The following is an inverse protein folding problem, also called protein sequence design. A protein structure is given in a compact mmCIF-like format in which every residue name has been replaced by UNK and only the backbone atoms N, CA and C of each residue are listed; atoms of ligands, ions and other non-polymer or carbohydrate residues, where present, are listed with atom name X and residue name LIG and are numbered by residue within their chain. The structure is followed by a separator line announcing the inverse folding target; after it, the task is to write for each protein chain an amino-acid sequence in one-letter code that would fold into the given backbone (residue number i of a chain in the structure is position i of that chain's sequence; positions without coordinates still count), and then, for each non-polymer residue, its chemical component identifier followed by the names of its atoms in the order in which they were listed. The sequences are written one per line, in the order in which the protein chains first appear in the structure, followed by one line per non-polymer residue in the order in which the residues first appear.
data_IF_379855935128
#
_entry.id   IF_379855935128
#
_cell.length_a   1.000
_cell.length_b   1.000
_cell.length_c   1.000
_cell.angle_alpha   90.00
_cell.angle_beta   90.00
_cell.angle_gamma   90.00
#
_symmetry.space_group_name_H-M   'P 1'
#
loop_
_entity.id
_entity.type
_entity.pdbx_description
1 polymer ?
#
# COMPACT_ATOMS: atom_id res chain seq x y z
N UNK A 1 -25.66 4.36 -8.94
CA UNK A 1 -24.85 3.43 -7.99
C UNK A 1 -23.78 3.42 -7.63
N UNK A 2 -23.41 2.27 -6.53
CA UNK A 2 -22.01 2.21 -6.62
C UNK A 2 -21.24 0.53 -7.05
N UNK A 3 -20.12 0.70 -7.52
CA UNK A 3 -19.67 -0.41 -7.70
C UNK A 3 -18.33 -0.81 -7.07
N UNK A 4 -18.37 -1.75 -6.49
CA UNK A 4 -17.33 -2.41 -5.85
C UNK A 4 -16.57 -3.45 -6.14
N UNK A 5 -14.72 -3.48 -6.53
CA UNK A 5 -14.75 -4.16 -6.68
C UNK A 5 -13.47 -4.97 -5.83
N UNK A 6 -13.35 -6.47 -5.57
CA UNK A 6 -12.37 -6.77 -4.43
C UNK A 6 -11.83 -8.11 -5.58
N UNK A 7 -10.04 -7.50 -5.65
CA UNK A 7 -9.13 -8.18 -6.36
C UNK A 7 -8.29 -9.01 -5.47
N UNK A 8 -8.89 -10.17 -5.38
CA UNK A 8 -8.19 -11.42 -4.40
C UNK A 8 -7.17 -12.29 -5.35
N UNK A 9 -6.26 -12.89 -4.53
CA UNK A 9 -5.40 -13.45 -5.26
C UNK A 9 -5.38 -15.18 -6.00
N UNK A 10 -7.01 -15.52 -5.37
CA UNK A 10 -7.95 -16.59 -5.94
C UNK A 10 -9.29 -16.15 -6.31
N UNK A 11 -9.71 -15.34 -6.12
CA UNK A 11 -11.04 -14.53 -6.92
C UNK A 11 -11.01 -13.03 -6.50
N UNK A 12 -12.00 -12.73 -8.01
CA UNK A 12 -12.01 -11.75 -8.20
C UNK A 12 -14.03 -11.14 -7.91
N UNK A 13 -14.25 -10.60 -6.84
CA UNK A 13 -16.00 -10.03 -6.66
C UNK A 13 -15.86 -9.01 -7.06
N UNK A 14 -17.37 -8.55 -7.50
CA UNK A 14 -17.90 -7.39 -8.04
C UNK A 14 -18.87 -7.36 -7.44
N UNK A 15 -19.65 -6.44 -7.10
CA UNK A 15 -20.90 -5.99 -6.69
C UNK A 15 -21.23 -4.60 -6.95
N UNK A 16 -22.60 -4.63 -7.68
CA UNK A 16 -23.17 -2.99 -7.91
C UNK A 16 -24.07 -2.72 -6.50
N UNK A 17 -24.08 -1.67 -5.70
CA UNK A 17 -25.07 -1.26 -4.58
C UNK A 17 -26.11 0.05 -5.43
N UNK A 18 -27.22 -0.12 -5.10
CA UNK A 18 -28.30 1.10 -5.16
C UNK A 18 -28.85 1.27 -3.79
N UNK A 19 -28.91 2.70 -3.43
CA UNK A 19 -29.76 2.92 -2.07
C UNK A 19 -29.57 2.00 -0.94
N UNK A 20 -28.53 1.59 -0.64
CA UNK A 20 -28.48 0.50 0.20
C UNK A 20 -28.11 -0.92 -0.06
N UNK A 21 -29.03 -1.52 -1.62
CA UNK A 21 -29.79 -2.57 -1.81
C UNK A 21 -28.27 -3.01 -2.53
N UNK A 22 -28.05 -4.12 -2.94
CA UNK A 22 -27.49 -5.69 -3.85
C UNK A 22 -28.32 -5.72 -5.28
N UNK A 23 -28.19 -4.83 -6.19
CA UNK A 23 -28.29 -5.23 -7.45
C UNK A 23 -28.36 -6.11 -8.19
N UNK A 24 -26.68 -6.22 -8.47
CA UNK A 24 -26.18 -7.03 -9.05
C UNK A 24 -24.84 -7.50 -7.80
N UNK A 25 -24.01 -9.19 -7.89
CA UNK A 25 -23.34 -9.48 -7.70
C UNK A 25 -22.24 -10.92 -8.61
N UNK A 26 -20.94 -10.96 -8.55
CA UNK A 26 -20.49 -11.33 -9.11
C UNK A 26 -19.28 -12.20 -8.43
N UNK A 27 -18.49 -13.22 -8.93
CA UNK A 27 -17.60 -13.92 -8.25
C UNK A 27 -16.71 -14.80 -9.84
N UNK A 28 -15.71 -14.63 -9.94
CA UNK A 28 -14.68 -15.27 -10.74
C UNK A 28 -13.49 -15.61 -10.65
N UNK A 29 -13.08 -16.32 -10.94
CA UNK A 29 -11.67 -16.89 -10.61
C UNK A 29 -10.53 -15.60 -10.99
N UNK A 30 -9.63 -15.36 -10.04
CA UNK A 30 -8.53 -14.08 -10.46
C UNK A 30 -7.37 -15.14 -11.56
N UNK A 31 -7.28 -14.38 -12.85
CA UNK A 31 -6.13 -14.96 -13.57
C UNK A 31 -5.10 -14.30 -12.91
N UNK A 32 -3.70 -15.00 -12.41
CA UNK A 32 -3.08 -14.48 -12.20
C UNK A 32 -1.65 -14.01 -12.99
N UNK A 33 -1.99 -14.85 -14.44
CA UNK A 33 -0.88 -14.54 -15.32
C UNK A 33 -1.28 -13.40 -16.05
N UNK A 34 -2.59 -13.04 -16.00
CA UNK A 34 -3.71 -11.77 -16.42
C UNK A 34 -4.59 -10.94 -15.76
N UNK A 35 -4.66 -10.49 -14.84
CA UNK A 35 -5.37 -9.97 -13.90
C UNK A 35 -6.64 -8.99 -14.12
N UNK A 36 -6.24 -8.38 -15.36
CA UNK A 36 -7.34 -7.94 -16.20
C UNK A 36 -8.73 -8.36 -16.90
N UNK A 37 -7.99 -10.02 -17.41
CA UNK A 37 -8.95 -10.93 -17.52
C UNK A 37 -9.99 -11.35 -16.06
N UNK A 38 -9.31 -11.38 -15.03
CA UNK A 38 -10.46 -11.24 -14.06
C UNK A 38 -11.37 -10.21 -13.60
N UNK A 39 -10.61 -9.38 -13.88
CA UNK A 39 -11.53 -8.13 -13.40
C UNK A 39 -12.99 -7.66 -14.43
N UNK A 40 -11.98 -8.20 -15.77
CA UNK A 40 -12.82 -7.81 -17.05
C UNK A 40 -14.57 -8.86 -17.00
N UNK A 41 -14.06 -10.27 -16.38
CA UNK A 41 -15.22 -11.47 -16.56
C UNK A 41 -16.15 -10.87 -15.58
N UNK A 42 -15.58 -10.66 -14.36
CA UNK A 42 -16.60 -9.95 -13.05
C UNK A 42 -17.43 -9.24 -13.81
N UNK A 43 -16.63 -7.98 -13.98
CA UNK A 43 -17.40 -7.14 -14.87
C UNK A 43 -18.08 -6.94 -15.61
N UNK A 44 -18.05 -8.09 -16.63
CA UNK A 44 -18.84 -8.48 -17.46
C UNK A 44 -20.36 -8.82 -16.96
N UNK A 45 -20.12 -9.50 -15.85
CA UNK A 45 -21.14 -10.83 -15.08
C UNK A 45 -21.87 -9.62 -14.28
N UNK A 46 -21.36 -8.83 -13.37
CA UNK A 46 -21.84 -7.61 -12.91
C UNK A 46 -22.81 -6.58 -13.32
N UNK A 47 -22.61 -6.12 -14.69
CA UNK A 47 -23.34 -5.02 -15.39
C UNK A 47 -23.91 -5.69 -16.42
N UNK A 48 -24.13 -6.46 -16.20
CA UNK A 48 -25.43 -7.16 -16.81
C UNK A 48 -26.49 -7.00 -16.98
N UNK A 49 -27.33 -5.78 -18.22
CA UNK A 49 -28.59 -5.27 -18.06
C UNK A 49 -28.41 -3.91 -16.82
N UNK A 50 -27.02 -3.34 -16.32
CA UNK A 50 -26.89 -2.07 -15.65
C UNK A 50 -26.55 -1.36 -16.84
N UNK A 51 -27.00 -0.14 -16.71
CA UNK A 51 -26.45 1.16 -17.77
C UNK A 51 -25.10 1.39 -17.05
N UNK A 52 -23.98 1.60 -17.60
CA UNK A 52 -22.70 2.09 -17.11
C UNK A 52 -22.27 3.54 -16.90
N UNK A 53 -23.48 4.51 -17.52
CA UNK A 53 -23.91 6.00 -16.95
C UNK A 53 -24.01 6.30 -15.42
N UNK A 54 -25.10 5.59 -15.07
CA UNK A 54 -25.45 5.38 -14.06
C UNK A 54 -24.44 4.83 -12.36
N UNK A 55 -23.36 3.98 -12.97
CA UNK A 55 -22.30 3.93 -11.74
C UNK A 55 -21.44 5.29 -11.14
N UNK A 56 -21.84 5.73 -10.58
CA UNK A 56 -21.35 7.30 -9.48
C UNK A 56 -19.77 7.10 -9.02
N UNK A 57 -19.33 6.12 -8.71
CA UNK A 57 -18.51 5.42 -7.99
C UNK A 57 -17.83 3.81 -8.71
N UNK A 58 -16.38 3.95 -8.16
CA UNK A 58 -16.12 2.39 -8.36
C UNK A 58 -14.66 2.78 -7.39
N UNK A 59 -15.22 1.58 -6.42
CA UNK A 59 -14.72 1.30 -5.15
C UNK A 59 -13.71 -0.13 -5.50
N UNK A 60 -12.22 -0.33 -5.10
CA UNK A 60 -11.46 -1.29 -5.26
C UNK A 60 -11.27 -1.73 -3.68
N UNK A 61 -10.95 -2.84 -3.30
CA UNK A 61 -9.71 -3.65 -2.76
C UNK A 61 -8.44 -4.63 -3.85
N UNK A 62 -7.80 -4.91 -2.91
CA UNK A 62 -6.65 -5.72 -3.65
C UNK A 62 -6.07 -6.31 -2.81
N UNK A 63 -5.62 -7.42 -2.96
CA UNK A 63 -4.05 -8.31 -2.49
C UNK A 63 -3.06 -8.32 -3.08
N UNK A 64 -3.13 -7.56 -4.14
CA UNK A 64 -2.05 -7.68 -5.69
C UNK A 64 -0.54 -7.18 -4.60
N UNK A 65 -0.47 -6.06 -4.04
CA UNK A 65 0.45 -5.54 -3.18
C UNK A 65 1.15 -6.71 -2.15
N UNK A 66 -0.02 -7.01 -0.94
CA UNK A 66 0.20 -7.85 -0.25
C UNK A 66 0.55 -9.38 -0.49
N UNK A 67 0.24 -10.00 -1.59
CA UNK A 67 1.09 -11.14 -2.04
C UNK A 67 2.25 -10.74 -2.62
N UNK A 68 1.99 -9.66 -3.50
CA UNK A 68 3.73 -9.78 -3.92
C UNK A 68 4.70 -9.68 -3.11
N UNK A 69 4.55 -8.87 -1.45
CA UNK A 69 5.56 -9.02 -0.82
C UNK A 69 5.53 -10.63 0.41
N UNK A 70 4.73 -11.17 0.38
CA UNK A 70 4.56 -12.64 0.75
C UNK A 70 5.09 -13.35 0.07
N UNK A 71 4.57 -13.46 -1.13
CA UNK A 71 5.69 -14.21 -2.09
C UNK A 71 7.05 -14.00 -2.10
N UNK A 72 7.43 -12.99 -2.02
CA UNK A 72 9.22 -12.36 -2.23
C UNK A 72 9.28 -11.78 -3.74
N UNK A 73 8.11 -11.74 -4.20
CA UNK A 73 8.29 -11.04 -5.44
C UNK A 73 8.61 -9.96 -5.78
N UNK A 74 8.22 -8.94 -4.70
CA UNK A 74 8.81 -7.04 -4.83
C UNK A 74 10.51 -7.05 -5.91
N UNK A 75 10.20 -6.17 -6.39
CA UNK A 75 11.64 -5.49 -6.95
C UNK A 75 12.60 -5.27 -6.27
N UNK A 76 14.21 -5.34 -6.11
CA UNK A 76 15.01 -5.23 -5.66
C UNK A 76 15.21 -3.50 -5.22
N UNK A 77 15.73 -2.85 -4.00
CA UNK A 77 15.34 -1.43 -3.91
C UNK A 77 16.75 -1.18 -3.30
N UNK A 78 17.45 0.11 -3.87
CA UNK A 78 18.53 0.42 -2.90
C UNK A 78 17.88 1.50 -2.19
N UNK A 79 18.42 1.16 -0.94
CA UNK A 79 18.00 2.08 0.32
C UNK A 79 19.08 3.22 0.81
N UNK A 80 18.84 4.25 0.70
CA UNK A 80 19.69 5.56 0.74
C UNK A 80 19.04 6.03 2.64
N UNK A 81 20.16 6.32 2.86
CA UNK A 81 19.77 6.48 4.94
C UNK A 81 20.59 7.36 5.62
N UNK A 82 19.81 8.82 5.64
CA UNK A 82 20.54 10.35 6.60
C UNK A 82 20.56 9.82 7.70
N UNK A 83 21.42 9.08 8.41
CA UNK A 83 20.99 8.70 10.04
C UNK A 83 21.24 9.54 10.85
N UNK A 84 22.54 10.50 10.44
CA UNK A 84 22.87 11.39 11.57
C UNK A 84 23.75 10.74 12.63
N UNK A 85 24.28 11.03 13.81
CA UNK A 85 24.70 10.55 14.73
C UNK A 85 24.02 9.77 15.76
N UNK A 86 24.45 8.51 15.79
CA UNK A 86 23.95 7.22 16.79
C UNK A 86 24.72 6.16 16.09
N UNK A 87 23.53 5.32 16.98
CA UNK A 87 24.07 3.59 16.16
C UNK A 87 23.29 3.34 14.91
N UNK A 88 24.22 2.94 14.05
CA UNK A 88 23.49 2.10 12.75
C UNK A 88 23.11 0.92 13.09
N UNK A 89 21.54 0.73 12.30
CA UNK A 89 20.79 -0.34 12.87
C UNK A 89 20.39 -1.25 11.40
N UNK A 90 21.45 -1.71 11.09
CA UNK A 90 21.69 -2.22 10.01
C UNK A 90 20.38 -3.67 9.86
N UNK A 91 20.38 -4.21 10.83
CA UNK A 91 19.73 -5.57 10.84
C UNK A 91 17.73 -5.66 11.19
N UNK A 92 17.82 -4.19 11.26
CA UNK A 92 16.38 -4.00 10.89
C UNK A 92 15.64 -3.34 9.52
N UNK A 93 16.32 -3.23 8.86
CA UNK A 93 16.20 -3.30 7.38
C UNK A 93 16.48 -4.24 6.74
N UNK A 94 14.96 -4.35 5.42
CA UNK A 94 15.14 -5.67 4.44
C UNK A 94 16.67 -5.96 3.84
N UNK A 95 17.17 -4.39 3.35
CA UNK A 95 18.33 -4.34 3.12
C UNK A 95 19.13 -3.69 3.46
N UNK A 96 20.46 -4.12 3.02
CA UNK A 96 21.55 -3.11 4.19
C UNK A 96 21.82 -1.82 3.08
N UNK A 97 21.32 -0.44 4.08
CA UNK A 97 21.74 0.98 3.32
C UNK A 97 22.74 1.26 3.39
N UNK A 98 22.86 2.42 2.28
CA UNK A 98 23.56 3.01 1.93
C UNK A 98 23.39 4.42 2.72
N UNK A 99 24.31 4.70 3.68
CA UNK A 99 24.51 5.63 4.80
C UNK A 99 25.12 7.01 3.99
N UNK A 100 24.41 7.54 4.19
CA UNK A 100 24.78 8.98 3.80
C UNK A 100 25.07 10.12 5.15
N UNK A 101 26.37 10.90 4.28
CA UNK A 101 26.67 11.92 5.46
C UNK A 101 25.83 13.32 5.57
N UNK A 102 24.95 13.63 6.76
CA UNK A 102 23.97 14.71 6.47
C UNK A 102 23.06 14.38 8.14
N UNK A 103 22.90 15.46 9.03
CA UNK A 103 22.34 15.28 9.54
C UNK A 103 20.67 16.37 10.56
N UNK A 104 19.69 16.30 10.07
CA UNK A 104 18.61 16.95 11.40
C UNK A 104 18.58 16.41 12.73
N UNK A 105 18.79 17.70 13.17
CA UNK A 105 18.20 17.31 14.66
C UNK A 105 17.19 17.31 15.12
N UNK A 106 16.70 17.08 16.11
CA UNK A 106 15.32 16.76 16.80
C UNK A 106 14.20 18.26 16.60
N UNK A 107 14.80 19.01 16.44
CA UNK A 107 13.70 20.14 16.45
C UNK A 107 13.62 20.77 14.70
N UNK A 108 14.62 19.70 13.92
CA UNK A 108 14.20 20.34 12.77
C UNK A 108 14.96 20.73 11.66
N UNK A 109 16.16 21.18 12.72
CA UNK A 109 17.55 22.31 12.32
C UNK A 109 18.72 21.35 11.67
N UNK A 110 18.43 21.98 10.34
CA UNK A 110 20.25 20.82 9.72
C UNK A 110 20.89 21.14 10.00
N UNK A 111 22.09 20.41 10.93
CA UNK A 111 23.09 20.84 11.34
C UNK A 111 24.29 20.77 10.67
N UNK A 112 24.51 19.33 9.65
CA UNK A 112 25.28 18.97 8.69
C UNK A 112 24.39 18.65 7.75
N UNK A 113 24.50 19.09 6.18
CA UNK A 113 24.27 18.68 5.18
C UNK A 113 24.45 17.76 4.06
N UNK A 114 24.19 16.63 3.66
CA UNK A 114 24.22 15.85 2.91
C UNK A 114 25.06 16.33 1.60
N UNK A 115 25.85 15.99 1.57
CA UNK A 115 26.72 16.08 -0.05
C UNK A 115 25.84 15.81 -0.76
N UNK A 116 24.87 16.75 -1.94
CA UNK A 116 24.66 16.37 -2.97
C UNK A 116 25.05 15.46 -4.29
N UNK A 117 26.30 15.98 -4.77
CA UNK A 117 27.06 15.68 -5.58
C UNK A 117 28.09 14.26 -5.60
N UNK A 118 28.49 14.18 -4.13
CA UNK A 118 28.72 12.99 -3.85
C UNK A 118 28.03 11.70 -3.81
N UNK A 119 26.51 12.62 -3.44
CA UNK A 119 25.50 11.33 -3.23
C UNK A 119 25.08 10.70 -4.85
N UNK A 120 25.17 11.74 -5.93
CA UNK A 120 24.68 11.55 -7.29
C UNK A 120 25.85 10.14 -7.68
N UNK A 121 26.99 11.00 -7.48
CA UNK A 121 28.50 9.92 -7.91
C UNK A 121 28.60 8.74 -7.22
N UNK A 122 27.64 8.65 -6.20
CA UNK A 122 27.60 7.16 -5.41
C UNK A 122 26.51 6.59 -6.03
N UNK A 123 25.26 7.66 -6.33
CA UNK A 123 24.28 6.29 -6.89
C UNK A 123 24.84 5.68 -8.41
N UNK A 124 25.53 6.24 -9.04
CA UNK A 124 25.46 5.67 -10.02
C UNK A 124 26.30 4.37 -9.76
N UNK A 125 27.31 4.30 -8.98
CA UNK A 125 28.29 2.94 -8.33
C UNK A 125 27.17 1.71 -8.07
N UNK A 126 26.51 2.64 -7.27
CA UNK A 126 25.57 1.21 -5.98
C UNK A 126 24.19 1.03 -7.35
N UNK A 127 23.57 1.64 -8.44
CA UNK A 127 22.81 1.28 -9.40
C UNK A 127 23.91 0.03 -10.00
N UNK A 128 24.82 0.53 -10.66
CA UNK A 128 25.54 -0.09 -11.37
C UNK A 128 25.81 -1.97 -11.02
N UNK A 129 26.27 -1.53 -9.67
CA UNK A 129 26.09 -2.97 -8.79
C UNK A 129 24.67 -4.18 -8.20
N UNK A 130 23.57 -3.04 -7.90
CA UNK A 130 22.49 -3.29 -8.28
C UNK A 130 21.32 -3.77 -9.12
N UNK A 131 21.78 -3.01 -10.22
CA UNK A 131 20.76 -3.34 -11.23
C UNK A 131 19.64 -2.87 -11.26
N UNK A 132 19.21 -2.34 -9.48
CA UNK A 132 17.89 -1.36 -9.89
C UNK A 132 17.47 -0.16 -10.79
N UNK A 133 16.47 0.25 -10.78
CA UNK A 133 15.78 1.60 -10.99
C UNK A 133 15.18 2.29 -9.79
N UNK A 134 15.02 1.41 -8.74
CA UNK A 134 14.21 1.73 -7.69
C UNK A 134 14.96 2.09 -6.59
N UNK A 135 14.79 3.19 -5.87
CA UNK A 135 15.39 3.79 -4.79
C UNK A 135 14.55 4.31 -3.37
N UNK A 136 14.39 4.13 -2.72
CA UNK A 136 14.01 4.38 -0.76
C UNK A 136 14.84 5.81 -0.08
N UNK A 137 14.59 6.66 0.34
CA UNK A 137 15.52 7.40 0.85
C UNK A 137 14.64 7.95 2.46
N UNK A 138 15.60 8.19 3.32
CA UNK A 138 14.46 8.10 4.49
C UNK A 138 15.64 9.10 5.17
N UNK A 139 15.30 10.01 5.98
CA UNK A 139 16.28 10.76 6.87
C UNK A 139 15.70 10.95 8.59
N UNK A 140 16.89 10.48 9.35
CA UNK A 140 15.95 10.60 10.78
C UNK A 140 15.24 11.84 10.92
N UNK A 141 14.44 12.61 11.47
CA UNK A 141 13.73 13.70 12.09
C UNK A 141 13.28 14.07 10.38
N UNK A 142 13.18 13.48 9.24
CA UNK A 142 12.63 14.10 8.15
C UNK A 142 11.50 14.57 8.20
N UNK A 143 10.79 13.68 9.12
CA UNK A 143 9.14 14.48 9.12
C UNK A 143 9.07 15.99 10.22
N UNK A 144 10.54 16.31 10.50
CA UNK A 144 10.34 17.69 11.36
C UNK A 144 11.14 18.40 10.54
N UNK A 145 12.20 18.27 9.71
CA UNK A 145 12.19 18.57 8.26
C UNK A 145 12.68 17.91 7.13
N UNK A 146 12.41 17.82 6.12
CA UNK A 146 12.39 16.79 4.88
C UNK A 146 13.06 17.49 3.88
N UNK A 147 14.02 17.82 4.09
CA UNK A 147 15.25 19.14 3.49
C UNK A 147 16.60 17.99 3.04
N UNK A 148 16.71 16.60 3.61
CA UNK A 148 17.92 15.86 3.64
C UNK A 148 17.27 14.56 2.60
N UNK A 149 15.99 14.40 3.09
CA UNK A 149 15.03 13.63 1.92
C UNK A 149 15.11 14.02 0.64
N UNK A 150 14.56 15.01 0.26
CA UNK A 150 14.53 16.14 -0.69
C UNK A 150 15.59 16.24 -1.68
N UNK A 151 16.12 16.83 -1.15
CA UNK A 151 18.15 16.65 -1.46
C UNK A 151 18.30 15.60 -1.81
N UNK A 152 18.69 14.62 -1.03
CA UNK A 152 18.83 13.28 -1.65
C UNK A 152 18.25 12.97 -2.59
N UNK A 153 16.85 12.79 -2.99
CA UNK A 153 15.87 12.00 -3.88
C UNK A 153 16.37 13.36 -5.34
N UNK A 154 16.64 14.26 -5.51
CA UNK A 154 16.74 15.09 -5.87
C UNK A 154 18.64 14.64 -6.70
N UNK A 155 18.85 14.18 -6.06
CA UNK A 155 20.32 14.07 -6.45
C UNK A 155 20.63 12.20 -7.25
N UNK A 156 19.51 11.76 -6.57
CA UNK A 156 18.89 10.08 -7.14
C UNK A 156 17.82 10.03 -8.20
N UNK A 157 17.41 10.95 -8.88
CA UNK A 157 16.55 11.22 -10.10
C UNK A 157 17.18 10.95 -11.38
N UNK A 158 18.39 11.13 -11.70
CA UNK A 158 19.13 10.87 -12.99
C UNK A 158 19.28 9.74 -12.94
N UNK A 159 19.32 8.55 -12.30
CA UNK A 159 19.48 7.39 -11.57
C UNK A 159 18.38 6.38 -11.47
N UNK A 160 17.49 6.81 -10.99
CA UNK A 160 16.68 6.13 -10.60
C UNK A 160 15.41 6.43 -11.15
N UNK A 161 14.26 5.58 -11.56
CA UNK A 161 13.05 6.09 -12.21
C UNK A 161 11.71 6.29 -11.00
N UNK A 162 11.86 5.18 -9.87
CA UNK A 162 11.40 5.54 -8.66
C UNK A 162 12.00 5.75 -7.64
N UNK A 163 11.45 6.44 -6.44
CA UNK A 163 12.22 7.43 -5.65
C UNK A 163 11.12 7.35 -4.61
N UNK A 164 10.88 6.92 -3.40
CA UNK A 164 9.89 7.17 -2.52
C UNK A 164 11.25 7.47 -0.72
N UNK A 165 10.21 8.14 -0.25
CA UNK A 165 10.82 9.30 0.81
C UNK A 165 9.81 9.02 1.70
N UNK A 166 10.93 8.54 3.30
CA UNK A 166 10.33 8.53 4.51
C UNK A 166 8.94 9.39 4.77
N UNK A 167 9.68 10.75 4.82
CA UNK A 167 8.66 11.81 5.34
C UNK A 167 7.41 11.39 4.41
N UNK A 168 7.67 11.69 3.22
CA UNK A 168 6.11 11.41 1.97
C UNK A 168 5.33 10.20 2.79
N UNK A 169 5.42 9.23 3.06
CA UNK A 169 4.42 8.03 3.25
C UNK A 169 4.03 8.67 4.64
N UNK A 170 4.78 9.37 5.97
CA UNK A 170 4.29 9.22 7.22
C UNK A 170 4.51 10.08 7.96
N UNK A 171 4.10 10.85 9.03
CA UNK A 171 4.27 12.09 9.60
C UNK A 171 4.81 11.78 11.43
N UNK A 172 4.99 10.31 10.98
CA UNK A 172 5.66 9.92 12.34
C UNK A 172 6.81 9.63 12.66
N UNK A 173 7.16 10.58 14.13
CA UNK A 173 9.08 10.46 14.41
C UNK A 173 9.66 8.92 14.16
N UNK A 174 8.98 7.66 14.10
CA UNK A 174 9.40 6.52 14.11
C UNK A 174 10.16 6.33 12.63
N UNK A 175 11.61 6.57 13.02
CA UNK A 175 12.43 6.77 11.55
C UNK A 175 12.79 5.28 10.89
N UNK A 176 12.83 4.12 11.92
CA UNK A 176 12.52 3.02 11.46
C UNK A 176 11.74 2.50 10.21
N UNK A 177 10.44 2.39 11.47
CA UNK A 177 9.01 2.05 10.64
C UNK A 177 9.09 2.99 9.46
N UNK A 178 9.13 4.18 9.25
CA UNK A 178 9.37 5.14 7.65
C UNK A 178 10.13 4.81 7.00
N UNK A 179 11.43 4.76 7.06
CA UNK A 179 12.70 3.88 5.91
C UNK A 179 12.20 2.75 5.36
N UNK A 180 11.29 1.59 6.29
CA UNK A 180 11.05 0.42 5.95
C UNK A 180 9.67 0.36 5.23
N UNK A 181 8.99 1.38 5.18
CA UNK A 181 7.89 2.12 4.36
C UNK A 181 8.15 2.34 3.19
N UNK A 182 8.86 3.01 3.31
CA UNK A 182 9.64 4.17 1.95
C UNK A 182 10.11 2.53 0.78
N UNK A 183 10.89 1.81 1.88
CA UNK A 183 11.75 0.59 0.86
C UNK A 183 10.62 0.02 0.02
N UNK A 184 8.76 -0.37 0.94
CA UNK A 184 8.41 -1.32 0.18
C UNK A 184 7.79 -0.50 -1.32
N UNK A 185 7.06 0.73 -0.31
CA UNK A 185 6.73 1.60 -2.20
C UNK A 185 7.57 1.66 -2.92
N UNK A 186 8.75 1.65 -2.96
CA UNK A 186 9.45 1.32 -4.30
C UNK A 186 9.20 0.18 -5.08
N UNK A 187 9.59 -0.72 -4.11
CA UNK A 187 9.52 -2.38 -3.92
C UNK A 187 8.34 -2.61 -4.70
N UNK A 188 7.20 -1.97 -4.42
CA UNK A 188 5.63 -2.47 -4.78
C UNK A 188 4.95 -1.21 -6.13
N UNK A 189 5.67 -0.61 -6.30
CA UNK A 189 5.26 0.32 -7.34
C UNK A 189 5.03 0.34 -8.74
N UNK A 190 5.70 -0.93 -9.54
CA UNK A 190 5.61 -1.69 -10.88
C UNK A 190 4.60 -2.23 -10.50
N UNK A 191 4.27 -3.26 -9.80
CA UNK A 191 3.15 -4.03 -9.38
C UNK A 191 2.02 -3.46 -9.83
N UNK A 192 1.58 -2.13 -8.39
CA UNK A 192 0.57 -1.26 -8.23
C UNK A 192 0.24 -0.72 -9.40
N UNK A 193 1.19 -0.33 -10.53
CA UNK A 193 0.75 0.85 -11.67
C UNK A 193 0.25 -0.41 -12.99
N UNK A 194 1.01 -2.27 -12.94
CA UNK A 194 0.36 -2.62 -13.81
C UNK A 194 -1.31 -3.25 -13.46
N UNK A 195 -1.42 -3.53 -11.88
CA UNK A 195 -2.55 -3.40 -11.88
C UNK A 195 -3.98 -2.43 -11.54
N UNK A 196 -3.19 -0.67 -11.35
CA UNK A 196 -3.89 0.19 -12.13
C UNK A 196 -4.08 0.06 -13.35
N UNK A 197 -3.38 -0.18 -14.34
CA UNK A 197 -3.72 -0.32 -15.90
C UNK A 197 -4.60 -1.03 -16.21
N UNK A 198 -4.77 -2.35 -15.37
CA UNK A 198 -5.53 -3.38 -15.66
C UNK A 198 -7.14 -2.96 -15.53
N UNK A 199 -7.15 -2.28 -14.19
CA UNK A 199 -8.21 -1.62 -13.56
C UNK A 199 -8.75 -1.02 -14.72
N UNK A 200 -8.19 0.18 -15.40
CA UNK A 200 -8.47 1.35 -16.24
C UNK A 200 -9.27 0.66 -17.31
N UNK A 201 -8.29 -0.31 -17.88
CA UNK A 201 -8.67 -0.94 -19.18
C UNK A 201 -10.27 -1.52 -19.24
N UNK A 202 -10.40 -2.50 -18.32
CA UNK A 202 -11.40 -3.48 -18.03
C UNK A 202 -12.64 -2.41 -17.50
N UNK A 203 -12.65 -1.07 -16.98
CA UNK A 203 -13.44 -0.07 -16.97
C UNK A 203 -13.93 0.63 -18.39
N UNK A 204 -12.75 0.49 -19.23
CA UNK A 204 -13.15 1.17 -20.60
C UNK A 204 -13.69 0.42 -21.49
N UNK A 205 -13.72 -0.89 -21.23
CA UNK A 205 -14.43 -2.31 -21.77
C UNK A 205 -15.97 -1.80 -21.29
N UNK A 206 -16.11 -1.60 -20.76
CA UNK A 206 -17.62 -1.63 -19.91
C UNK A 206 -17.84 0.13 -20.31
N UNK A 207 -17.05 1.12 -20.43
CA UNK A 207 -17.67 2.28 -20.58
C UNK A 207 -18.31 3.48 -19.21
N UNK A 208 -17.71 2.39 -18.25
CA UNK A 208 -17.47 3.17 -17.14
C UNK A 208 -16.40 4.13 -16.84
N UNK A 209 -17.04 5.58 -16.53
CA UNK A 209 -16.43 6.51 -16.33
C UNK A 209 -16.47 7.38 -15.60
N UNK A 210 -16.66 6.28 -14.17
CA UNK A 210 -16.69 7.19 -12.73
C UNK A 210 -15.58 7.24 -12.40
N UNK A 211 -15.32 8.14 -11.08
CA UNK A 211 -14.43 8.25 -10.06
C UNK A 211 -13.85 6.68 -9.73
N UNK A 212 -12.75 6.52 -9.35
CA UNK A 212 -12.00 4.97 -9.03
C UNK A 212 -11.54 5.85 -8.00
N UNK A 213 -11.56 5.03 -6.87
CA UNK A 213 -11.18 4.99 -5.32
C UNK A 213 -10.65 3.58 -5.02
N UNK A 214 -9.61 3.27 -4.43
CA UNK A 214 -8.96 2.36 -3.86
C UNK A 214 -8.94 2.05 -2.30
N UNK A 215 -9.51 1.19 -1.54
CA UNK A 215 -9.24 1.38 -0.30
C UNK A 215 -7.75 1.00 0.33
N UNK A 216 -7.69 1.76 1.56
CA UNK A 216 -6.21 1.43 2.22
C UNK A 216 -6.24 0.35 3.43
N UNK A 217 -5.39 0.15 3.81
CA UNK A 217 -5.37 -0.85 5.21
C UNK A 217 -6.13 -0.08 6.39
N UNK A 218 -6.12 1.22 6.86
CA UNK A 218 -6.66 1.66 7.92
C UNK A 218 -8.49 2.00 7.81
N UNK A 219 -8.62 1.56 6.36
CA UNK A 219 -10.40 1.31 6.27
C UNK A 219 -10.65 2.83 5.30
N UNK A 220 -9.78 3.55 4.76
CA UNK A 220 -10.19 5.39 4.88
C UNK A 220 -9.85 4.72 2.75
N UNK A 221 -10.45 5.74 1.89
CA UNK A 221 -9.78 5.33 0.22
C UNK A 221 -9.15 6.66 -0.41
N UNK A 222 -8.44 6.51 -1.06
CA UNK A 222 -8.07 7.40 -2.31
C UNK A 222 -8.54 6.99 -3.46
N UNK A 223 -8.34 8.56 -4.35
CA UNK A 223 -8.36 7.91 -6.14
C UNK A 223 -6.91 7.40 -6.34
N UNK A 224 -7.47 6.69 -7.35
CA UNK A 224 -6.71 5.13 -7.26
C UNK A 224 -5.25 5.35 -8.06
N UNK A 225 -5.24 7.24 -9.12
CA UNK A 225 -3.90 8.08 -8.88
C UNK A 225 -3.28 8.75 -8.03
N UNK A 226 -3.99 8.63 -7.05
CA UNK A 226 -2.65 9.28 -5.87
C UNK A 226 -2.13 8.36 -5.13
N UNK A 227 -2.82 7.03 -5.33
CA UNK A 227 -2.21 5.83 -4.17
C UNK A 227 -0.96 5.13 -5.47
N UNK A 228 -0.75 5.51 -6.96
CA UNK A 228 0.05 4.89 -7.40
C UNK A 228 1.45 5.83 -7.10
N UNK A 229 1.68 7.05 -6.42
CA UNK A 229 2.77 7.39 -5.14
C UNK A 229 2.98 6.65 -3.61
N UNK A 230 1.82 6.29 -3.94
CA UNK A 230 1.78 5.26 -1.92
C UNK A 230 1.25 4.00 -1.85
N UNK A 231 1.39 3.32 -3.01
CA UNK A 231 1.01 1.97 -3.37
C UNK A 231 1.38 0.95 -1.69
N UNK A 232 2.12 1.07 -1.01
CA UNK A 232 2.22 0.42 0.15
C UNK A 232 1.26 0.83 1.32
N UNK A 233 0.46 1.68 1.00
CA UNK A 233 -0.82 2.04 1.78
C UNK A 233 -2.45 0.83 1.50
N UNK A 234 -1.89 0.37 0.28
CA UNK A 234 -2.81 -1.20 -0.40
C UNK A 234 -2.33 -2.42 0.44
N UNK A 235 -1.27 -2.33 1.59
CA UNK A 235 -0.87 -3.27 1.80
C UNK A 235 -2.36 -3.60 2.93
N UNK A 236 -2.70 -5.48 2.89
CA UNK A 236 -3.85 -5.71 3.70
C UNK A 236 -5.31 -4.93 3.57
N UNK A 237 -5.38 -4.31 2.34
CA UNK A 237 -6.76 -4.28 2.01
C UNK A 237 -8.04 -5.09 2.26
N UNK A 238 -7.70 -6.41 1.83
CA UNK A 238 -8.37 -7.41 1.99
C UNK A 238 -9.06 -7.43 3.40
N UNK A 239 -8.31 -7.89 4.30
CA UNK A 239 -9.09 -7.70 5.80
C UNK A 239 -9.62 -6.38 6.19
N UNK A 240 -9.20 -5.40 5.87
CA UNK A 240 -9.71 -3.93 5.61
C UNK A 240 -11.18 -3.75 5.55
N UNK A 241 -11.31 -4.43 3.73
CA UNK A 241 -13.03 -4.64 3.37
C UNK A 241 -13.80 -5.51 4.25
N UNK A 242 -13.25 -6.70 4.65
CA UNK A 242 -13.92 -7.37 5.42
C UNK A 242 -14.53 -6.39 6.85
N UNK A 243 -13.48 -6.26 7.53
CA UNK A 243 -13.87 -5.09 8.83
C UNK A 243 -14.69 -4.14 8.58
N UNK A 244 -14.81 -3.33 7.34
CA UNK A 244 -15.85 -2.36 6.73
C UNK A 244 -17.29 -2.96 6.04
N UNK A 245 -17.28 -3.81 6.06
CA UNK A 245 -18.36 -5.36 5.24
C UNK A 245 -19.33 -5.56 6.73
N UNK A 246 -18.22 -6.13 7.73
CA UNK A 246 -18.98 -6.31 9.08
C UNK A 246 -19.42 -5.30 9.58
N UNK A 247 -19.19 -4.25 9.36
CA UNK A 247 -19.20 -2.76 10.31
C UNK A 247 -20.40 -1.80 9.95
N UNK A 248 -20.56 -2.65 8.01
CA UNK A 248 -21.86 -2.51 7.67
C UNK A 248 -23.23 -3.24 8.13
N UNK A 249 -22.90 -4.55 8.38
CA UNK A 249 -23.59 -5.45 8.76
C UNK A 249 -24.51 -5.69 10.06
N UNK A 250 -23.50 -4.64 11.04
CA UNK A 250 -23.80 -5.28 12.23
C UNK A 250 -24.78 -4.31 12.99
N UNK A 251 -25.49 -5.57 13.57
CA UNK A 251 -26.82 -5.10 14.28
C UNK A 251 -26.69 -4.20 15.52
N UNK A 252 -25.61 -4.56 16.21
CA UNK A 252 -25.01 -3.83 17.55
C UNK A 252 -24.25 -3.16 17.37
N UNK A 253 -24.01 -2.33 17.92
CA UNK A 253 -22.72 -1.18 17.42
C UNK A 253 -21.96 -0.83 18.70
N UNK A 254 -22.77 -0.88 20.31
CA UNK A 254 -21.71 -0.69 20.97
C UNK A 254 -21.38 -2.37 21.67
N UNK A 255 -21.30 -3.10 21.45
CA UNK A 255 -21.01 -4.27 21.95
C UNK A 255 -19.25 -4.51 21.54
N UNK A 256 -18.58 -5.55 22.52
CA UNK A 256 -17.50 -5.84 22.16
C UNK A 256 -17.62 -7.38 21.14
N UNK A 257 -17.17 -7.17 20.19
CA UNK A 257 -16.82 -8.40 18.98
C UNK A 257 -16.01 -8.74 18.64
N UNK A 258 -15.98 -9.68 18.02
CA UNK A 258 -14.84 -10.58 17.88
C UNK A 258 -15.53 -11.08 16.59
N UNK A 259 -15.00 -10.78 15.11
CA UNK A 259 -15.02 -11.51 13.90
C UNK A 259 -13.97 -12.05 13.44
N UNK A 260 -14.41 -13.28 12.71
CA UNK A 260 -13.50 -14.53 12.02
C UNK A 260 -13.77 -14.61 10.82
N UNK A 261 -13.05 -14.35 9.76
CA UNK A 261 -13.28 -13.93 8.35
C UNK A 261 -12.48 -15.92 7.93
N UNK A 262 -13.02 -16.80 8.02
CA UNK A 262 -12.62 -18.51 7.39
C UNK A 262 -12.63 -18.41 5.94
N UNK A 263 -11.07 -17.75 5.78
CA UNK A 263 -10.78 -18.70 4.27
C UNK A 263 -10.45 -19.93 3.84
N UNK A 264 -9.86 -20.52 2.68
CA UNK A 264 -9.65 -22.03 3.00
C UNK A 264 -8.43 -22.04 3.52
N UNK A 265 -7.08 -21.23 3.40
CA UNK A 265 -5.62 -21.33 4.18
C UNK A 265 -5.51 -20.64 5.36
N UNK A 266 -6.33 -19.32 5.76
CA UNK A 266 -6.03 -18.50 6.90
C UNK A 266 -7.27 -18.00 7.31
N UNK A 267 -7.64 -17.97 8.61
CA UNK A 267 -9.02 -17.25 9.57
C UNK A 267 -8.42 -15.94 9.48
N UNK A 268 -9.07 -14.67 9.44
CA UNK A 268 -8.74 -13.54 9.51
C UNK A 268 -9.45 -13.21 11.39
N UNK A 269 -8.86 -12.53 12.10
CA UNK A 269 -9.58 -12.60 13.35
C UNK A 269 -9.22 -10.77 13.85
N UNK A 270 -10.74 -10.20 13.63
CA UNK A 270 -10.94 -8.99 14.18
C UNK A 270 -11.52 -8.47 15.31
N UNK A 271 -11.34 -7.55 15.77
CA UNK A 271 -11.50 -6.95 17.45
C UNK A 271 -12.24 -6.14 16.97
N UNK A 272 -13.48 -5.65 17.99
CA UNK A 272 -14.21 -4.57 18.40
C UNK A 272 -14.34 -4.26 19.56
N UNK A 273 -14.44 -2.79 19.99
CA UNK A 273 -14.13 -2.52 21.65
C UNK A 273 -15.35 -1.15 21.23
N UNK A 274 -16.34 -1.20 22.02
CA UNK A 274 -17.32 -0.33 22.06
C UNK A 274 -17.36 0.13 21.02
N UNK A 275 -17.99 -0.73 19.79
CA UNK A 275 -18.57 -0.68 18.64
C UNK A 275 -17.59 -0.13 17.61
N UNK A 276 -16.02 -0.20 18.31
CA UNK A 276 -14.85 0.51 16.87
C UNK A 276 -14.11 -0.45 16.81
N UNK A 277 -13.98 -0.69 15.58
CA UNK A 277 -12.93 -1.74 15.33
C UNK A 277 -11.27 -1.09 15.76
N UNK A 278 -10.32 -1.89 16.19
CA UNK A 278 -9.30 -1.81 16.77
C UNK A 278 -8.29 -1.65 15.53
N UNK A 279 -7.78 -0.96 15.60
CA UNK A 279 -6.25 -0.16 15.01
C UNK A 279 -4.77 -0.50 15.42
N UNK A 280 -4.28 -0.64 14.59
CA UNK A 280 -2.50 -0.66 15.00
C UNK A 280 -2.42 0.27 15.45
N UNK A 281 -1.28 0.55 16.82
CA UNK A 281 -1.05 1.65 17.67
C UNK A 281 0.00 2.26 16.70
N UNK A 282 0.90 1.54 15.53
CA UNK A 282 2.39 2.40 15.26
C UNK A 282 2.20 1.73 14.08
N UNK A 283 1.43 1.10 13.46
CA UNK A 283 1.39 0.73 12.09
C UNK A 283 1.74 -0.81 12.02
N UNK A 284 1.24 -1.72 11.23
CA UNK A 284 1.82 -2.31 10.85
C UNK A 284 3.26 -3.70 10.16
N UNK A 285 3.01 -4.77 10.69
CA UNK A 285 4.41 -5.18 10.04
C UNK A 285 4.28 -5.96 9.14
N UNK A 286 4.88 -5.50 7.68
CA UNK A 286 4.89 -6.15 6.46
C UNK A 286 6.17 -7.58 7.00
N UNK A 287 6.10 -8.52 6.09
CA UNK A 287 6.58 -9.58 7.07
C UNK A 287 7.15 -9.24 8.33
N UNK A 288 8.57 -9.53 8.80
CA UNK A 288 8.67 -9.48 10.02
C UNK A 288 9.01 -8.10 10.37
N UNK A 289 9.42 -6.99 9.30
CA UNK A 289 9.71 -4.99 9.12
C UNK A 289 8.40 -4.59 9.53
N UNK A 290 8.43 -3.42 10.82
CA UNK A 290 7.65 -2.65 11.24
C UNK A 290 7.33 -1.72 10.80
N UNK A 291 6.60 -1.61 9.44
CA UNK A 291 6.34 -0.26 9.13
C UNK A 291 5.57 1.00 9.41
N UNK A 292 5.34 1.70 9.32
CA UNK A 292 4.37 3.17 9.59
C UNK A 292 3.04 3.08 8.63
N UNK A 293 2.71 1.95 7.91
CA UNK A 293 1.24 1.61 7.39
C UNK A 293 0.37 1.56 8.64
N UNK A 294 -0.79 2.68 8.60
CA UNK A 294 -1.82 2.26 9.74
C UNK A 294 -2.94 1.20 9.19
N UNK A 295 -2.97 0.20 9.85
CA UNK A 295 -4.15 -0.75 9.27
C UNK A 295 -4.93 -0.89 10.55
N UNK A 296 -6.51 -1.72 10.32
CA UNK A 296 -7.14 -2.32 11.44
C UNK A 296 -6.18 -3.38 12.01
N UNK A 297 -6.26 -3.52 13.20
CA UNK A 297 -5.27 -5.12 14.17
C UNK A 297 -6.35 -6.32 13.48
N UNK A 298 -5.89 -6.98 13.00
CA UNK A 298 -6.02 -8.12 12.24
C UNK A 298 -5.27 -8.80 12.33
N UNK A 299 -5.29 -10.46 12.84
CA UNK A 299 -4.74 -11.52 13.06
C UNK A 299 -5.33 -12.01 12.06
N UNK A 300 -4.17 -12.96 11.34
CA UNK A 300 -3.75 -14.11 10.76
C UNK A 300 -3.34 -15.14 10.94
N UNK A 301 -4.34 -16.48 11.14
CA UNK A 301 -3.95 -17.31 11.44
C UNK A 301 -3.95 -18.77 10.42
N UNK A 302 -3.18 -19.45 10.66
CA UNK A 302 -3.06 -20.36 9.58
C UNK A 302 -4.37 -21.86 9.56
N UNK A 303 -5.04 -21.33 9.83
CA UNK A 303 -6.38 -22.77 9.75
C UNK A 303 -7.00 -21.90 9.27
N UNK A 304 -7.21 -23.02 8.07
CA UNK A 304 -8.89 -22.95 7.04
C UNK A 304 -9.13 -23.75 6.49
#
# INVERSE_FOLDING_TARGET
MLLGIDVGGTFTDAVIIDGGAIISSAKRRTTKDNLMNGITDALGAVMSGVDSAQIEQVTLSTTVVTNTIVEHKEQPVDLYVVAGPGRNVDDIFPVRPVYLKGYTDHRGIVVERTDVEGTRQLANMVQSKSGTDLAAVSAKFGVRNPKEEIDVAQALADTYSTISTGSALSGNLNFPRRTISAYFNSAVAAVFKEFKNAVYHALETFHITAPVYILKADGGSLPIDTVEFIPVETVFTGPAATVLGLEALRSTKDAHTVALDIGGTTTDISLWKQGKPLMTKEGVSIREYPSAVRSFAVTSVGIG
#
